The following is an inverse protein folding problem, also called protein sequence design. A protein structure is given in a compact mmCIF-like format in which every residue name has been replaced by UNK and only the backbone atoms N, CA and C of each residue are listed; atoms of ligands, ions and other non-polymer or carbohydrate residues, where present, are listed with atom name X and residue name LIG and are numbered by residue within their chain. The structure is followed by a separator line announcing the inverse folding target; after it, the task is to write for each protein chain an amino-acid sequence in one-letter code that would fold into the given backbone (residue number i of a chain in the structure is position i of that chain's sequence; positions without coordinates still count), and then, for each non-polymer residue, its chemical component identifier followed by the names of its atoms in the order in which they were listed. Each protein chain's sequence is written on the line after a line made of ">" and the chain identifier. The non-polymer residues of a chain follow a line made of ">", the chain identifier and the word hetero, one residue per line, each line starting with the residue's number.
data_IF_597695890608
#
_entry.id   IF_597695890608
#
_cell.length_a   1.000
_cell.length_b   1.000
_cell.length_c   1.000
_cell.angle_alpha   90.00
_cell.angle_beta   90.00
_cell.angle_gamma   90.00
#
_symmetry.space_group_name_H-M   'P 1'
#
loop_
_entity.id
_entity.type
_entity.pdbx_description
1 polymer ?
#
# COMPACT_ATOMS: atom_id res chain seq x y z
N UNK A 1 -18.76 13.52 21.83
CA UNK A 1 -17.50 13.67 20.94
C UNK A 1 -16.49 14.69 20.36
N UNK A 2 -15.17 14.11 20.55
CA UNK A 2 -14.24 14.59 20.62
C UNK A 2 -13.45 15.85 19.58
N UNK A 3 -13.31 16.85 19.29
CA UNK A 3 -13.37 17.87 18.16
C UNK A 3 -12.48 17.16 16.90
N UNK A 4 -11.56 16.52 17.64
CA UNK A 4 -9.88 15.49 16.64
C UNK A 4 -10.96 14.44 15.80
N UNK A 5 -11.87 14.11 16.81
CA UNK A 5 -12.94 13.00 15.43
C UNK A 5 -13.97 13.18 14.57
N UNK A 6 -14.29 14.63 15.28
CA UNK A 6 -15.02 15.03 13.79
C UNK A 6 -14.46 15.86 12.84
N UNK A 7 -12.67 16.16 13.10
CA UNK A 7 -11.97 16.96 12.07
C UNK A 7 -11.23 15.64 11.19
N UNK A 8 -11.55 14.25 11.70
CA UNK A 8 -10.80 13.44 11.04
C UNK A 8 -11.78 12.67 9.90
N UNK A 9 -13.62 12.79 10.39
CA UNK A 9 -14.41 12.30 9.56
C UNK A 9 -14.61 13.46 8.33
N UNK A 10 -14.47 14.87 8.63
CA UNK A 10 -14.78 15.68 7.63
C UNK A 10 -13.14 15.49 6.53
N UNK A 11 -11.85 15.42 6.93
CA UNK A 11 -11.06 15.16 6.15
C UNK A 11 -11.00 14.07 4.79
N UNK A 12 -11.80 12.51 5.80
CA UNK A 12 -11.97 11.22 5.01
C UNK A 12 -13.01 11.78 3.94
N UNK A 13 -13.88 12.42 3.94
CA UNK A 13 -15.04 13.19 2.50
C UNK A 13 -14.12 13.78 1.63
N UNK A 14 -13.06 14.61 1.99
CA UNK A 14 -12.26 15.36 1.35
C UNK A 14 -11.45 14.69 0.17
N UNK A 15 -11.07 13.34 0.43
CA UNK A 15 -10.25 12.44 -0.43
C UNK A 15 -11.45 11.50 -1.09
N UNK A 16 -10.99 11.68 -2.29
CA UNK A 16 -12.02 10.94 -3.45
C UNK A 16 -11.34 9.78 -3.36
N UNK A 17 -12.49 8.70 -3.03
CA UNK A 17 -12.76 7.01 -2.75
C UNK A 17 -11.72 7.00 -3.81
N UNK A 18 -10.36 5.98 -3.44
CA UNK A 18 -9.88 5.39 -3.94
C UNK A 18 -10.43 3.82 -4.42
N UNK A 19 -10.83 3.66 -6.11
CA UNK A 19 -11.90 2.46 -6.18
C UNK A 19 -10.43 1.23 -5.64
N UNK A 20 -10.52 0.84 -4.97
CA UNK A 20 -9.99 -0.06 -4.70
C UNK A 20 -10.46 -1.72 -5.92
N UNK A 21 -9.86 -1.88 -6.69
CA UNK A 21 -10.11 -3.04 -7.39
C UNK A 21 -8.99 -4.27 -7.35
N UNK A 22 -9.43 -5.09 -6.27
CA UNK A 22 -8.57 -6.29 -6.09
C UNK A 22 -9.35 -7.10 -7.03
N UNK A 23 -8.51 -7.68 -8.11
CA UNK A 23 -9.63 -8.84 -8.86
C UNK A 23 -9.45 -9.82 -7.90
N UNK A 24 -10.20 -10.87 -8.16
CA UNK A 24 -10.63 -11.93 -7.33
C UNK A 24 -9.36 -12.90 -8.01
N UNK A 25 -8.91 -12.77 -9.30
CA UNK A 25 -7.64 -13.55 -9.79
C UNK A 25 -6.59 -12.56 -10.28
N UNK A 26 -5.39 -13.18 -9.46
CA UNK A 26 -3.78 -12.70 -9.35
C UNK A 26 -3.80 -12.36 -10.80
N UNK A 27 -2.63 -11.58 -11.65
CA UNK A 27 -2.49 -11.65 -12.55
C UNK A 27 -1.18 -13.00 -12.86
N UNK A 28 -1.42 -13.37 -14.09
CA UNK A 28 -0.08 -14.53 -14.30
C UNK A 28 0.98 -13.77 -14.79
N UNK A 29 2.07 -13.77 -13.83
CA UNK A 29 3.36 -12.95 -13.38
C UNK A 29 4.17 -13.95 -13.14
N UNK A 30 5.09 -14.67 -14.13
CA UNK A 30 5.49 -15.89 -14.20
C UNK A 30 6.69 -15.51 -13.17
N UNK A 31 7.21 -16.33 -12.38
CA UNK A 31 8.08 -15.96 -11.38
C UNK A 31 8.83 -17.82 -11.25
N UNK A 32 10.11 -17.60 -11.62
CA UNK A 32 10.85 -18.81 -10.85
C UNK A 32 10.54 -19.40 -9.45
N UNK A 33 10.20 -18.51 -8.53
CA UNK A 33 10.10 -18.86 -7.11
C UNK A 33 8.84 -19.35 -7.30
N UNK A 34 7.90 -19.13 -8.00
CA UNK A 34 6.12 -19.98 -7.60
C UNK A 34 5.56 -18.67 -7.33
N UNK A 35 4.35 -19.05 -6.54
CA UNK A 35 3.76 -17.83 -5.82
C UNK A 35 4.41 -16.31 -5.00
N UNK A 36 5.37 -17.60 -3.95
CA UNK A 36 5.94 -16.41 -3.03
C UNK A 36 6.94 -15.29 -3.76
N UNK A 37 7.60 -15.65 -4.65
CA UNK A 37 8.29 -14.61 -5.77
C UNK A 37 7.68 -13.45 -6.48
N UNK A 38 6.16 -14.26 -6.91
CA UNK A 38 5.37 -13.19 -7.10
C UNK A 38 5.34 -12.12 -6.21
N UNK A 39 5.04 -12.08 -4.97
CA UNK A 39 4.38 -11.85 -3.74
C UNK A 39 5.80 -10.64 -3.31
N UNK A 40 7.31 -11.38 -3.34
CA UNK A 40 8.33 -10.63 -3.06
C UNK A 40 8.26 -9.59 -4.31
N UNK A 41 8.72 -9.91 -5.43
CA UNK A 41 8.45 -8.77 -6.30
C UNK A 41 7.27 -7.53 -6.26
N UNK A 42 5.76 -8.00 -5.94
CA UNK A 42 5.06 -6.87 -5.59
C UNK A 42 5.30 -6.03 -4.30
N UNK A 43 6.46 -6.60 -3.20
CA UNK A 43 6.59 -5.76 -2.15
C UNK A 43 7.50 -4.95 -2.89
N UNK A 44 8.51 -5.45 -3.63
CA UNK A 44 9.83 -4.53 -3.66
C UNK A 44 9.82 -3.42 -4.52
N UNK A 45 8.80 -3.99 -5.87
CA UNK A 45 7.85 -2.86 -6.71
C UNK A 45 7.52 -1.47 -6.10
N UNK A 46 6.08 -2.09 -4.78
CA UNK A 46 5.22 -1.11 -4.07
C UNK A 46 6.72 -0.37 -2.89
N UNK A 47 7.20 -0.81 -2.48
CA UNK A 47 8.10 -0.16 -1.84
C UNK A 47 9.14 0.75 -2.70
N UNK A 48 9.52 0.58 -4.02
CA UNK A 48 9.73 1.45 -4.77
C UNK A 48 8.50 2.64 -5.58
N UNK A 49 7.65 1.72 -5.10
CA UNK A 49 7.17 3.10 -6.06
C UNK A 49 6.31 4.45 -4.60
N UNK A 50 6.56 4.03 -3.51
CA UNK A 50 6.27 4.55 -2.31
C UNK A 50 7.01 5.78 -2.65
N UNK A 51 8.51 5.15 -2.22
CA UNK A 51 9.89 5.74 -2.16
C UNK A 51 10.41 7.07 -4.01
N UNK A 52 9.55 6.52 -4.70
CA UNK A 52 10.02 7.28 -6.07
C UNK A 52 8.44 7.88 -6.16
N UNK A 53 7.67 7.89 -5.73
CA UNK A 53 5.89 8.55 -6.06
C UNK A 53 5.71 7.98 -7.63
N UNK A 54 6.52 7.38 -8.37
CA UNK A 54 5.80 7.12 -9.74
C UNK A 54 7.21 6.04 -10.07
N UNK A 55 6.74 4.64 -11.12
CA UNK A 55 7.87 3.93 -11.79
C UNK A 55 6.73 3.86 -13.11
N UNK A 56 8.02 3.34 -13.93
CA UNK A 56 7.33 2.80 -15.35
C UNK A 56 7.59 1.14 -15.41
N UNK A 57 7.07 0.40 -15.52
CA UNK A 57 6.94 -1.10 -15.46
C UNK A 57 5.92 -1.92 -16.63
N UNK A 58 6.47 -2.85 -16.66
CA UNK A 58 4.99 -3.77 -17.90
C UNK A 58 3.84 -4.23 -17.42
N UNK A 59 2.66 -3.51 -17.94
CA UNK A 59 1.00 -3.09 -17.84
C UNK A 59 0.37 -4.12 -16.82
N UNK A 60 0.86 -5.69 -16.64
CA UNK A 60 0.15 -6.44 -16.07
C UNK A 60 1.15 -6.23 -14.26
N UNK A 61 2.36 -5.83 -14.46
CA UNK A 61 2.86 -5.26 -13.08
C UNK A 61 2.27 -4.33 -12.28
N UNK A 62 2.16 -3.45 -13.23
CA UNK A 62 1.59 -1.99 -12.88
C UNK A 62 0.59 -2.06 -12.19
N UNK A 63 -0.64 -2.92 -13.05
CA UNK A 63 -1.81 -3.06 -12.75
C UNK A 63 -2.09 -3.94 -11.04
N UNK A 64 -1.47 -5.04 -11.09
CA UNK A 64 -1.20 -5.74 -10.14
C UNK A 64 -0.85 -4.76 -9.10
N UNK A 65 0.32 -4.08 -9.04
CA UNK A 65 0.98 -3.30 -7.76
C UNK A 65 -0.41 -2.23 -7.32
N UNK A 66 -0.79 -1.41 -8.59
CA UNK A 66 -1.41 -0.60 -8.09
C UNK A 66 -2.57 -1.04 -7.13
N UNK A 67 -3.36 -2.06 -7.20
CA UNK A 67 -4.34 -2.77 -6.35
C UNK A 67 -3.86 -2.77 -4.92
N UNK A 68 -2.43 -2.97 -4.87
CA UNK A 68 -1.97 -3.25 -3.71
C UNK A 68 -1.87 -1.82 -3.09
N UNK A 69 -1.25 -0.23 -3.91
CA UNK A 69 -1.38 0.39 -3.16
C UNK A 69 -2.17 1.33 -2.84
N UNK A 70 -3.49 1.18 -3.52
CA UNK A 70 -4.66 1.46 -3.61
C UNK A 70 -5.25 0.88 -2.12
N UNK A 71 -5.14 -0.56 -2.20
CA UNK A 71 -5.75 -1.08 -0.02
C UNK A 71 -5.03 -0.47 0.58
N UNK A 72 -3.60 -0.32 0.32
CA UNK A 72 -2.65 0.16 1.43
C UNK A 72 -3.26 1.79 1.89
N UNK A 73 -3.24 2.75 0.73
CA UNK A 73 -3.43 4.50 1.00
C UNK A 73 -4.74 4.06 1.77
N UNK A 74 -6.14 3.38 0.92
CA UNK A 74 -7.07 3.16 1.77
C UNK A 74 -7.73 3.04 3.07
N UNK A 75 -6.61 1.58 3.53
CA UNK A 75 -6.36 1.19 4.67
C UNK A 75 -5.67 2.53 6.20
N UNK A 76 -4.93 2.85 5.43
CA UNK A 76 -4.35 3.86 5.65
C UNK A 76 -5.15 5.80 5.92
N UNK A 77 -6.05 5.95 5.27
CA UNK A 77 -6.99 6.66 4.82
C UNK A 77 -7.80 6.38 6.12
N UNK A 78 -8.53 5.18 6.43
CA UNK A 78 -9.90 4.74 7.18
C UNK A 78 -9.12 4.90 8.72
N UNK A 79 -8.10 4.24 9.28
CA UNK A 79 -7.65 3.77 10.21
C UNK A 79 -6.63 4.79 10.78
N UNK A 80 -5.66 5.03 9.85
CA UNK A 80 -5.20 5.43 10.53
C UNK A 80 -3.90 4.90 11.34
N UNK A 81 -2.45 4.99 11.56
CA UNK A 81 -1.27 4.64 12.32
C UNK A 81 -1.69 4.01 13.75
N UNK A 82 -2.52 4.00 14.05
CA UNK A 82 -2.57 3.16 15.27
C UNK A 82 -3.46 2.31 15.56
N UNK A 83 -3.82 2.00 14.58
CA UNK A 83 -4.89 0.60 13.74
C UNK A 83 -3.83 -0.44 13.60
N UNK A 84 -3.76 -1.26 14.88
CA UNK A 84 -2.42 -2.66 14.34
C UNK A 84 -2.95 -3.43 13.25
N UNK A 85 -4.02 -3.61 12.96
CA UNK A 85 -4.15 -4.45 11.63
C UNK A 85 -3.78 -3.68 10.04
N UNK A 86 -3.62 -1.99 10.24
CA UNK A 86 -3.27 -1.80 8.97
C UNK A 86 -1.92 -1.12 8.97
N UNK A 87 -1.14 -1.45 10.36
CA UNK A 87 0.20 -1.85 10.59
C UNK A 87 1.31 -2.62 10.09
N UNK A 88 0.18 -3.56 10.28
CA UNK A 88 0.38 -5.52 10.41
C UNK A 88 0.73 -5.30 8.79
N UNK A 89 -0.65 -5.04 7.58
CA UNK A 89 -0.59 -4.87 6.35
C UNK A 89 0.71 -4.05 5.93
N UNK A 90 0.81 -2.88 6.08
CA UNK A 90 1.80 -2.50 5.90
C UNK A 90 3.37 -2.56 6.16
N UNK A 91 3.48 -3.03 7.35
CA UNK A 91 4.72 -3.79 7.52
C UNK A 91 4.82 -5.33 6.86
N UNK A 92 4.21 -5.91 6.71
CA UNK A 92 4.02 -7.16 5.23
C UNK A 92 4.74 -6.71 4.01
N UNK A 93 3.58 -5.96 3.86
CA UNK A 93 3.60 -5.16 2.55
C UNK A 93 5.51 -4.61 1.96
N UNK A 94 5.69 -3.82 3.02
CA UNK A 94 6.58 -2.42 2.77
C UNK A 94 7.92 -3.34 3.36
N UNK A 95 8.98 -3.22 2.18
CA UNK A 95 10.37 -4.03 2.95
C UNK A 95 11.28 -2.61 3.34
N UNK A 96 10.54 -1.22 2.66
CA UNK A 96 11.99 -0.31 3.67
C UNK A 96 11.25 0.05 4.94
N UNK A 97 11.19 -0.23 6.43
CA UNK A 97 11.06 0.27 6.78
C UNK A 97 11.95 1.44 7.00
N UNK A 98 11.66 2.75 6.79
CA UNK A 98 12.40 4.17 7.83
C UNK A 98 12.82 4.07 9.23
N UNK A 99 13.75 3.65 9.56
CA UNK A 99 14.22 3.41 10.70
C UNK A 99 14.33 4.74 10.41
N UNK A 100 13.90 5.84 11.19
CA UNK A 100 14.33 7.03 11.87
C UNK A 100 14.94 6.99 12.93
N UNK A 101 16.21 6.32 12.60
CA UNK A 101 17.53 6.34 13.90
C UNK A 101 18.94 6.71 12.74
N UNK A 102 18.62 7.51 12.18
CA UNK A 102 19.95 8.12 11.71
C UNK A 102 19.81 9.64 11.71
N UNK A 103 19.31 9.80 13.21
CA UNK A 103 20.02 11.20 13.78
C UNK A 103 21.00 11.13 15.09
N UNK A 104 22.08 11.43 14.75
CA UNK A 104 23.15 11.56 14.94
C UNK A 104 23.54 12.74 15.74
#
# INVERSE_FOLDING_TARGET
>A
MNNFTARKVEIAKLVPKLKHNVKPRYRNLKNTEGPEGRINKIKSTLSALLKYERLELFLPRCDEVRGYAERLITEAIRHGDQHPPTMDLANYFLNDKQNDSQVV
#
